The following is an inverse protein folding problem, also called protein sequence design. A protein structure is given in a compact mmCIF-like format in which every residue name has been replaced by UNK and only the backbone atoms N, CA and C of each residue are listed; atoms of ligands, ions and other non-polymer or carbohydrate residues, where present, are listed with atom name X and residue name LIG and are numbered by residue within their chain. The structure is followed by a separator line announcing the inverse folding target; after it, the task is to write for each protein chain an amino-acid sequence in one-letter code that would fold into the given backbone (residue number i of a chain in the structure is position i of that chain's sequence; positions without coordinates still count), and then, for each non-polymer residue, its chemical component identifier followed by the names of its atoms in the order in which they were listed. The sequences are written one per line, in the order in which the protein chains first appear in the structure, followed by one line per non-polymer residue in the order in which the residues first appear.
data_IF_239108146110
#
_entry.id   IF_239108146110
#
_cell.length_a   1.000
_cell.length_b   1.000
_cell.length_c   1.000
_cell.angle_alpha   90.00
_cell.angle_beta   90.00
_cell.angle_gamma   90.00
#
_symmetry.space_group_name_H-M   'P 1'
#
loop_
_entity.id
_entity.type
_entity.pdbx_description
1 polymer ?
#
# COMPACT_ATOMS: atom_id res chain seq x y z
N UNK A 1 38.91 -78.92 -3.21
CA UNK A 1 38.97 -78.25 -4.10
C UNK A 1 37.74 -78.53 -5.29
N UNK A 2 36.91 -77.84 -5.05
CA UNK A 2 36.22 -76.80 -5.85
C UNK A 2 35.93 -75.50 -4.84
N UNK A 3 36.34 -75.03 -4.95
CA UNK A 3 36.05 -73.42 -4.68
C UNK A 3 34.85 -73.12 -5.63
N UNK A 4 33.78 -73.09 -5.03
CA UNK A 4 32.64 -71.70 -5.80
C UNK A 4 32.71 -70.28 -5.66
N UNK A 5 33.48 -69.75 -6.76
CA UNK A 5 33.18 -68.22 -6.63
C UNK A 5 32.09 -67.80 -6.84
N UNK A 6 31.56 -67.22 -5.98
CA UNK A 6 30.43 -66.67 -6.19
C UNK A 6 30.80 -65.15 -7.29
N UNK A 7 30.88 -65.43 -8.55
CA UNK A 7 31.12 -63.63 -9.14
C UNK A 7 29.77 -63.09 -9.56
N UNK A 8 29.27 -62.69 -8.18
CA UNK A 8 28.78 -61.55 -8.62
C UNK A 8 29.26 -60.30 -8.64
N UNK A 9 29.64 -59.52 -9.37
CA UNK A 9 30.32 -58.30 -9.33
C UNK A 9 29.77 -57.65 -8.47
N UNK A 10 30.54 -57.12 -6.98
CA UNK A 10 30.11 -55.88 -6.20
C UNK A 10 29.43 -54.64 -7.10
N UNK A 11 28.03 -54.57 -7.65
CA UNK A 11 27.65 -53.58 -8.39
C UNK A 11 28.64 -52.35 -7.66
N UNK A 12 29.39 -51.67 -8.08
CA UNK A 12 30.01 -50.38 -7.77
C UNK A 12 28.78 -49.33 -7.79
N UNK A 13 27.83 -49.12 -6.07
CA UNK A 13 26.83 -48.54 -6.45
C UNK A 13 26.87 -47.10 -6.98
N UNK A 14 26.81 -46.70 -8.29
CA UNK A 14 26.88 -45.61 -9.15
C UNK A 14 26.50 -44.77 -8.12
N UNK A 15 27.10 -43.95 -7.22
CA UNK A 15 26.82 -43.05 -6.53
C UNK A 15 25.91 -42.01 -7.16
N UNK A 16 24.30 -42.09 -6.87
CA UNK A 16 23.50 -41.31 -7.92
C UNK A 16 23.85 -40.01 -7.73
N UNK A 17 23.87 -39.00 -8.55
CA UNK A 17 24.57 -37.58 -7.90
C UNK A 17 23.25 -37.18 -7.34
N UNK A 18 23.43 -37.37 -5.48
CA UNK A 18 22.93 -36.83 -4.95
C UNK A 18 21.66 -35.73 -5.32
N UNK A 19 20.74 -35.95 -5.88
CA UNK A 19 20.09 -34.38 -6.47
C UNK A 19 19.94 -32.89 -5.66
N UNK A 20 20.69 -32.33 -6.04
CA UNK A 20 20.70 -31.06 -4.84
C UNK A 20 20.06 -30.61 -4.34
N UNK A 21 18.61 -31.14 -5.05
CA UNK A 21 17.71 -30.69 -4.34
C UNK A 21 17.06 -31.23 -3.22
N UNK A 22 17.40 -32.70 -3.00
CA UNK A 22 17.23 -33.70 -1.72
C UNK A 22 17.61 -32.66 -0.55
N UNK A 23 18.85 -31.87 -0.89
CA UNK A 23 20.05 -31.87 0.73
C UNK A 23 19.56 -30.04 0.98
N UNK A 24 18.97 -29.34 0.43
CA UNK A 24 18.09 -28.09 -0.03
C UNK A 24 17.09 -28.21 1.29
N UNK A 25 17.73 -27.17 2.35
CA UNK A 25 16.61 -26.73 3.27
C UNK A 25 15.03 -26.35 2.82
N UNK A 26 14.12 -26.52 3.50
CA UNK A 26 12.49 -26.37 3.05
C UNK A 26 12.25 -25.48 2.62
N UNK A 27 12.69 -24.11 3.43
CA UNK A 27 12.27 -22.39 3.05
C UNK A 27 13.36 -23.11 1.84
N UNK A 28 14.66 -22.69 1.16
CA UNK A 28 15.14 -22.76 0.34
C UNK A 28 14.42 -22.63 -1.14
N UNK A 29 13.62 -24.54 -1.34
CA UNK A 29 12.66 -25.01 -1.93
C UNK A 29 11.31 -24.14 -2.39
N UNK A 30 10.99 -23.34 -1.12
CA UNK A 30 9.83 -22.73 -1.01
C UNK A 30 10.07 -21.22 -1.45
N UNK A 31 10.86 -20.60 -1.37
CA UNK A 31 11.49 -19.46 -1.50
C UNK A 31 11.56 -19.69 -3.07
N UNK A 32 12.11 -20.42 -3.61
CA UNK A 32 12.59 -21.07 -5.25
C UNK A 32 11.26 -20.98 -5.85
N UNK A 33 10.25 -22.05 -5.37
CA UNK A 33 9.49 -21.83 -6.19
C UNK A 33 8.39 -20.45 -6.25
N UNK A 34 8.53 -19.82 -5.13
CA UNK A 34 7.54 -18.37 -4.92
C UNK A 34 8.13 -17.89 -5.88
N UNK A 35 9.96 -17.60 -6.26
CA UNK A 35 10.34 -16.53 -6.57
C UNK A 35 10.23 -16.80 -8.33
N UNK A 36 9.83 -18.34 -8.61
CA UNK A 36 9.54 -18.73 -9.71
C UNK A 36 8.13 -18.22 -10.22
N UNK A 37 7.10 -18.28 -9.41
CA UNK A 37 6.16 -17.87 -10.01
C UNK A 37 5.70 -16.50 -9.97
N UNK A 38 5.73 -15.57 -11.66
CA UNK A 38 5.40 -14.29 -12.07
C UNK A 38 4.28 -13.53 -10.99
N UNK A 39 3.10 -14.79 -11.43
CA UNK A 39 1.98 -14.14 -11.04
C UNK A 39 2.11 -13.82 -9.28
N UNK A 40 2.77 -14.96 -8.63
CA UNK A 40 2.87 -14.76 -7.06
C UNK A 40 3.48 -13.46 -6.63
N UNK A 41 4.65 -13.44 -7.60
CA UNK A 41 5.60 -11.88 -7.50
C UNK A 41 5.09 -10.79 -7.64
N UNK A 42 4.21 -10.53 -9.04
CA UNK A 42 3.57 -9.37 -8.83
C UNK A 42 2.72 -9.05 -7.62
N UNK A 43 1.82 -10.47 -7.40
CA UNK A 43 0.62 -10.13 -5.87
C UNK A 43 1.42 -9.82 -4.77
N UNK A 44 2.79 -10.39 -4.55
CA UNK A 44 3.30 -9.68 -3.84
C UNK A 44 4.07 -8.55 -3.62
N UNK A 45 4.90 -7.66 -5.09
CA UNK A 45 5.12 -6.52 -4.85
C UNK A 45 4.12 -5.53 -4.77
N UNK A 46 3.47 -6.10 -5.38
CA UNK A 46 1.72 -5.13 -5.63
C UNK A 46 1.15 -4.70 -3.93
N UNK A 47 1.10 -5.93 -3.46
CA UNK A 47 1.09 -6.17 -1.71
C UNK A 47 2.22 -5.29 -1.24
N UNK A 48 3.17 -5.13 -1.45
CA UNK A 48 4.50 -4.93 -0.82
C UNK A 48 4.05 -3.00 -0.79
N UNK A 49 4.28 -2.41 -2.18
CA UNK A 49 3.70 -1.61 -2.38
C UNK A 49 2.82 -0.29 -1.93
N UNK A 50 1.24 -1.54 -1.76
CA UNK A 50 0.11 -0.49 -0.76
C UNK A 50 0.32 0.09 0.22
N UNK A 51 1.10 -1.53 1.16
CA UNK A 51 2.00 -1.15 2.40
C UNK A 51 2.41 -0.02 2.23
N UNK A 52 3.48 -0.13 1.62
CA UNK A 52 4.00 1.05 1.56
C UNK A 52 3.52 2.54 1.40
N UNK A 53 3.22 2.46 0.23
CA UNK A 53 2.07 3.94 0.45
C UNK A 53 1.36 4.26 1.52
N UNK A 54 0.40 3.61 2.28
CA UNK A 54 -0.21 3.66 3.60
C UNK A 54 0.52 3.72 4.79
N UNK A 55 1.95 3.09 5.20
CA UNK A 55 2.54 2.86 5.94
C UNK A 55 2.79 4.80 6.43
N UNK A 56 3.59 5.24 5.12
CA UNK A 56 3.71 6.87 5.17
C UNK A 56 2.44 7.60 4.60
N UNK A 57 1.29 7.35 4.70
CA UNK A 57 -0.08 7.83 4.62
C UNK A 57 -0.16 9.43 4.63
N UNK A 58 0.86 9.76 5.99
CA UNK A 58 0.51 11.24 6.87
C UNK A 58 2.00 11.95 6.08
N UNK A 59 2.98 11.09 5.58
CA UNK A 59 4.45 11.88 4.79
C UNK A 59 3.60 12.33 3.61
N UNK A 60 2.97 11.20 2.95
CA UNK A 60 2.34 11.72 1.43
C UNK A 60 1.31 12.51 1.34
N UNK A 61 0.10 12.74 2.61
CA UNK A 61 -0.79 13.19 2.17
C UNK A 61 -0.07 14.68 2.52
N UNK A 62 -0.83 16.13 1.58
CA UNK A 62 -0.08 17.22 1.86
C UNK A 62 -1.27 17.87 3.15
N UNK A 63 -2.17 17.39 3.32
CA UNK A 63 -2.59 17.85 4.39
C UNK A 63 -3.41 17.29 5.47
N UNK A 64 -3.94 17.69 6.60
CA UNK A 64 -4.26 16.66 7.68
C UNK A 64 -5.74 16.23 7.21
N UNK A 65 -6.21 15.12 7.57
CA UNK A 65 -7.17 14.58 7.04
C UNK A 65 -8.80 14.77 7.01
N UNK A 66 -8.47 15.29 8.21
CA UNK A 66 -9.60 16.33 9.08
C UNK A 66 -9.61 17.53 9.13
N UNK A 67 -8.85 18.10 8.35
CA UNK A 67 -8.76 19.74 8.32
C UNK A 67 -9.89 20.13 7.04
N UNK A 68 -10.40 20.75 7.52
CA UNK A 68 -11.76 21.83 6.81
C UNK A 68 -11.37 22.31 6.43
N UNK A 69 -12.40 23.24 5.02
CA UNK A 69 -12.17 23.91 4.58
C UNK A 69 -13.29 24.78 3.15
N UNK A 70 -14.60 25.20 4.48
CA UNK A 70 -15.87 25.26 3.87
C UNK A 70 -15.97 26.39 2.41
N UNK A 71 -14.39 26.72 2.32
CA UNK A 71 -14.80 27.95 1.22
C UNK A 71 -14.43 26.74 -0.03
N UNK A 72 -13.55 26.12 0.16
CA UNK A 72 -13.79 25.16 -1.22
C UNK A 72 -14.57 23.45 -0.75
N UNK A 73 -15.25 23.29 0.01
CA UNK A 73 -16.43 22.65 -0.07
C UNK A 73 -16.81 21.88 -0.96
N UNK A 74 -16.73 20.70 -1.63
CA UNK A 74 -16.88 20.18 -3.16
C UNK A 74 -15.62 20.64 -4.19
N UNK A 75 -15.04 21.16 -4.13
CA UNK A 75 -14.07 21.39 -4.73
C UNK A 75 -13.32 20.86 -5.50
N UNK A 76 -13.22 20.93 -7.03
CA UNK A 76 -12.50 19.94 -8.00
C UNK A 76 -11.40 19.31 -7.41
N UNK A 77 -10.76 18.50 -8.29
CA UNK A 77 -9.01 18.55 -8.04
C UNK A 77 -8.05 19.36 -8.60
N UNK A 78 -7.32 19.73 -7.62
CA UNK A 78 -6.35 21.03 -7.79
C UNK A 78 -5.35 20.21 -9.35
N UNK A 79 -5.16 21.27 -9.90
CA UNK A 79 -4.61 20.73 -11.38
C UNK A 79 -3.51 21.45 -11.20
N UNK A 80 -2.35 20.37 -11.09
CA UNK A 80 -0.70 20.22 -11.14
C UNK A 80 -0.12 20.37 -12.52
N UNK A 81 0.23 21.15 -12.92
CA UNK A 81 0.72 21.86 -14.19
C UNK A 81 2.20 22.32 -14.51
N UNK A 82 3.13 21.95 -15.30
CA UNK A 82 4.46 22.49 -15.44
C UNK A 82 4.49 23.42 -16.31
N UNK A 83 3.42 23.31 -17.37
CA UNK A 83 3.16 24.45 -18.45
C UNK A 83 2.48 25.72 -17.85
N UNK A 84 2.84 26.97 -18.57
CA UNK A 84 2.34 28.37 -17.80
C UNK A 84 1.40 28.72 -19.04
N UNK A 85 0.24 29.78 -18.74
CA UNK A 85 -0.50 30.18 -19.02
C UNK A 85 -0.35 30.19 -20.64
N UNK A 86 0.78 30.77 -21.11
CA UNK A 86 1.82 31.58 -22.14
C UNK A 86 2.18 29.84 -22.66
N UNK A 87 2.06 28.92 -21.91
CA UNK A 87 2.44 27.76 -23.14
C UNK A 87 4.03 27.51 -22.68
N UNK A 88 4.57 28.33 -21.43
CA UNK A 88 6.15 28.04 -21.42
C UNK A 88 6.54 27.11 -20.05
N UNK A 89 7.17 26.12 -20.68
CA UNK A 89 7.89 24.81 -19.83
C UNK A 89 8.12 25.76 -18.60
N UNK A 90 7.64 25.69 -16.77
CA UNK A 90 8.24 26.12 -15.98
C UNK A 90 8.91 24.60 -15.46
N UNK A 91 10.30 24.67 -14.85
CA UNK A 91 11.15 24.17 -13.96
C UNK A 91 10.20 22.97 -12.95
N UNK A 92 9.03 23.78 -12.40
CA UNK A 92 8.72 23.39 -10.73
C UNK A 92 7.14 23.27 -11.41
N UNK A 93 6.50 22.26 -10.71
CA UNK A 93 5.21 22.20 -10.68
C UNK A 93 4.10 23.06 -9.84
N UNK A 94 3.19 23.49 -10.51
CA UNK A 94 2.46 24.73 -9.51
C UNK A 94 1.47 24.83 -10.34
N UNK A 95 0.30 25.13 -9.41
CA UNK A 95 -1.15 24.99 -9.75
C UNK A 95 -1.97 26.72 -9.65
N UNK A 96 -2.94 26.61 -10.42
CA UNK A 96 -3.52 28.15 -10.09
C UNK A 96 -4.78 28.00 -8.99
N UNK A 97 -4.41 29.28 -8.67
CA UNK A 97 -5.73 29.64 -7.26
C UNK A 97 -6.79 29.21 -7.40
N UNK A 98 -7.90 28.39 -7.09
CA UNK A 98 -9.24 28.03 -7.45
C UNK A 98 -10.23 28.81 -6.29
N UNK A 99 -10.55 29.59 -6.71
CA UNK A 99 -11.69 30.48 -5.54
C UNK A 99 -13.25 30.48 -5.86
N UNK A 100 -13.82 30.11 -4.81
CA UNK A 100 -15.30 30.27 -4.75
C UNK A 100 -15.88 30.98 -4.67
N UNK A 101 -16.35 31.73 -5.91
CA UNK A 101 -17.12 33.06 -6.34
C UNK A 101 -18.31 33.05 -6.41
N UNK A 102 -19.49 33.47 -6.41
CA UNK A 102 -20.94 33.71 -6.17
C UNK A 102 -21.03 34.00 -7.46
N UNK A 103 -21.71 33.53 -8.41
CA UNK A 103 -22.52 33.51 -9.75
C UNK A 103 -23.87 34.52 -9.17
N UNK A 104 -23.47 35.58 -9.64
CA UNK A 104 -24.93 36.57 -9.39
C UNK A 104 -26.13 36.48 -10.26
N UNK A 105 -26.00 35.36 -11.12
CA UNK A 105 -26.73 35.35 -12.14
C UNK A 105 -27.80 33.63 -11.47
N UNK A 106 -27.06 33.04 -10.94
CA UNK A 106 -27.70 31.80 -11.07
C UNK A 106 -27.48 31.32 -8.88
N UNK A 107 -26.98 32.56 -8.22
CA UNK A 107 -27.13 32.51 -6.95
C UNK A 107 -26.27 31.12 -6.69
N UNK A 108 -25.62 31.04 -7.05
CA UNK A 108 -24.62 29.60 -7.13
C UNK A 108 -23.31 29.96 -6.89
N UNK A 109 -22.61 29.29 -5.85
CA UNK A 109 -21.39 28.98 -5.42
C UNK A 109 -20.21 28.18 -6.74
N UNK A 110 -19.62 29.16 -7.70
CA UNK A 110 -19.29 28.41 -8.45
C UNK A 110 -17.38 28.39 -8.34
N UNK A 111 -16.69 27.33 -8.58
CA UNK A 111 -15.32 27.25 -8.85
C UNK A 111 -14.81 28.19 -10.09
N UNK A 112 -14.09 29.20 -9.74
CA UNK A 112 -13.39 30.25 -10.68
C UNK A 112 -12.00 30.11 -10.44
N UNK A 113 -10.92 29.62 -11.68
CA UNK A 113 -9.93 29.66 -11.35
C UNK A 113 -9.13 30.73 -12.25
N UNK A 114 -8.52 31.14 -10.94
CA UNK A 114 -7.60 32.70 -11.22
C UNK A 114 -6.21 32.44 -11.78
N UNK A 115 -6.13 32.17 -13.39
CA UNK A 115 -4.82 32.26 -13.50
C UNK A 115 -4.38 33.21 -13.60
N UNK A 116 -3.79 33.85 -13.61
CA UNK A 116 -3.24 35.11 -12.71
C UNK A 116 -2.23 34.59 -11.21
N UNK A 117 -2.91 34.06 -10.24
CA UNK A 117 -2.06 33.77 -8.94
C UNK A 117 -1.30 32.26 -9.59
N UNK A 118 -0.24 32.40 -9.59
CA UNK A 118 0.19 31.12 -9.99
C UNK A 118 1.10 30.75 -8.26
N UNK A 119 0.91 29.22 -7.87
CA UNK A 119 0.83 29.05 -6.58
C UNK A 119 1.88 27.76 -7.01
N UNK A 120 3.23 27.55 -6.62
CA UNK A 120 4.40 26.61 -6.76
C UNK A 120 4.18 26.01 -5.39
N UNK A 121 4.19 24.83 -6.15
CA UNK A 121 4.77 23.10 -5.37
C UNK A 121 5.97 23.11 -5.20
N UNK A 122 6.13 23.30 -3.34
CA UNK A 122 7.65 22.58 -2.90
C UNK A 122 7.36 20.91 -2.29
N UNK A 123 8.46 20.32 -2.46
CA UNK A 123 8.84 19.17 -1.92
C UNK A 123 9.47 19.14 -0.62
N UNK A 124 8.56 18.40 0.08
CA UNK A 124 9.54 18.42 1.48
C UNK A 124 9.07 19.58 2.39
N UNK A 125 7.33 19.87 2.17
CA UNK A 125 7.29 21.23 2.85
C UNK A 125 6.69 21.22 4.50
N UNK A 126 7.07 21.89 5.38
CA UNK A 126 6.39 21.57 6.77
C UNK A 126 4.91 22.44 6.54
N UNK A 127 3.49 21.43 7.18
CA UNK A 127 2.86 21.68 7.06
C UNK A 127 1.79 21.33 8.56
N UNK A 128 0.83 20.45 8.19
CA UNK A 128 0.02 19.94 9.40
C UNK A 128 0.50 18.58 10.18
N UNK A 129 0.37 19.12 11.70
CA UNK A 129 0.65 17.34 11.91
C UNK A 129 0.30 16.34 11.83
N UNK A 130 0.98 15.13 11.71
CA UNK A 130 0.34 14.06 11.84
C UNK A 130 1.22 12.93 12.52
N UNK A 131 0.90 11.61 12.59
CA UNK A 131 1.41 10.96 14.06
C UNK A 131 1.73 9.62 12.48
N UNK A 132 2.70 9.15 12.63
CA UNK A 132 2.79 7.99 11.52
C UNK A 132 3.05 6.80 12.97
N UNK A 133 2.51 5.53 12.35
CA UNK A 133 2.25 4.61 13.16
C UNK A 133 1.57 5.22 14.43
N UNK A 134 0.79 5.70 14.67
CA UNK A 134 0.05 6.43 16.23
C UNK A 134 1.43 6.63 17.42
N UNK A 135 2.34 7.07 17.16
CA UNK A 135 3.66 6.97 18.22
C UNK A 135 4.65 7.87 17.52
N UNK A 136 4.84 8.76 16.52
CA UNK A 136 5.60 9.30 15.83
C UNK A 136 5.26 10.46 15.67
N UNK A 137 4.71 12.12 15.65
CA UNK A 137 4.75 12.96 15.35
C UNK A 137 5.47 13.68 13.95
N UNK A 138 5.26 14.18 13.07
CA UNK A 138 5.80 14.69 12.35
C UNK A 138 4.79 16.08 11.70
N UNK A 139 5.77 16.52 11.14
CA UNK A 139 5.53 17.58 10.11
C UNK A 139 5.14 17.74 8.78
N UNK A 140 6.16 16.82 8.19
CA UNK A 140 7.07 17.19 6.99
C UNK A 140 6.07 16.20 5.98
N UNK A 141 5.64 17.23 5.05
CA UNK A 141 4.97 16.46 3.93
C UNK A 141 6.19 16.07 2.92
N UNK A 142 5.62 15.11 1.74
CA UNK A 142 6.66 14.83 0.67
C UNK A 142 6.21 15.65 -0.45
N UNK A 143 5.23 16.75 -0.58
CA UNK A 143 5.04 17.87 -1.36
C UNK A 143 3.54 18.37 -0.55
N UNK A 144 3.57 20.12 -1.19
CA UNK A 144 2.55 20.83 -0.64
C UNK A 144 3.24 22.14 -0.69
N UNK A 145 1.58 23.56 -0.46
CA UNK A 145 1.88 24.86 -1.03
C UNK A 145 2.40 25.38 0.01
N UNK A 146 3.19 26.93 0.01
CA UNK A 146 3.16 27.71 1.26
C UNK A 146 2.19 28.67 1.31
N UNK A 147 2.09 29.84 2.31
CA UNK A 147 1.29 30.91 2.32
C UNK A 147 0.03 30.79 3.07
N UNK A 148 -0.28 29.59 3.18
CA UNK A 148 -1.55 29.08 3.51
C UNK A 148 -2.12 28.40 2.49
N UNK A 149 -1.90 28.41 1.74
CA UNK A 149 -2.30 27.16 0.50
C UNK A 149 -2.22 25.82 0.63
N UNK A 150 -3.58 25.44 0.30
CA UNK A 150 -3.88 24.30 0.34
C UNK A 150 -3.92 23.50 -1.10
N UNK A 151 -3.68 22.44 -0.97
CA UNK A 151 -3.51 21.47 -2.31
C UNK A 151 -4.43 20.58 -2.44
N UNK A 152 -5.66 19.76 -3.32
CA UNK A 152 -6.79 18.75 -3.26
C UNK A 152 -6.05 18.08 -4.40
N UNK A 153 -5.31 17.00 -4.24
CA UNK A 153 -5.31 15.88 -5.80
C UNK A 153 -6.25 15.14 -5.96
N UNK A 154 -7.28 15.10 -5.27
CA UNK A 154 -8.08 14.05 -5.90
C UNK A 154 -9.65 14.93 -5.44
N UNK A 155 -9.37 16.28 -4.79
CA UNK A 155 -10.29 17.25 -4.86
C UNK A 155 -10.49 17.14 -3.57
N UNK A 156 -12.06 18.01 -3.01
CA UNK A 156 -12.55 17.80 -1.37
C UNK A 156 -14.00 17.66 -1.61
N UNK A 157 -14.38 16.63 -0.14
CA UNK A 157 -15.47 16.39 0.06
C UNK A 157 -16.54 17.72 0.29
N UNK A 158 -17.84 17.62 0.37
CA UNK A 158 -18.29 18.67 1.02
C UNK A 158 -18.46 19.44 2.35
N UNK A 159 -17.08 19.12 3.36
CA UNK A 159 -16.77 20.12 4.23
C UNK A 159 -15.92 20.47 3.38
N UNK A 160 -15.09 20.16 2.49
CA UNK A 160 -13.91 20.84 1.89
C UNK A 160 -12.43 20.21 2.03
N UNK A 161 -12.17 19.30 3.14
CA UNK A 161 -11.64 17.77 3.59
C UNK A 161 -11.31 17.14 2.42
N UNK A 162 -9.37 17.25 2.71
CA UNK A 162 -8.81 16.69 1.35
C UNK A 162 -8.88 14.97 1.08
N UNK A 163 -9.70 14.91 -0.15
CA UNK A 163 -10.27 13.65 -0.53
C UNK A 163 -8.75 12.69 -0.57
N UNK A 164 -8.09 13.10 -1.14
CA UNK A 164 -6.52 12.28 -1.30
C UNK A 164 -5.58 11.77 0.14
N UNK A 165 -5.59 12.77 1.43
CA UNK A 165 -5.69 12.34 2.79
C UNK A 165 -6.26 11.30 3.28
N UNK A 166 -7.71 11.43 3.24
CA UNK A 166 -8.78 10.75 3.73
C UNK A 166 -8.45 9.29 2.61
N UNK A 167 -8.73 9.43 2.00
CA UNK A 167 -8.11 7.90 1.19
C UNK A 167 -6.47 7.29 1.77
N UNK A 168 -5.85 7.87 1.96
CA UNK A 168 -4.73 7.38 2.33
C UNK A 168 -4.57 6.62 3.63
N UNK A 169 -5.23 7.80 4.91
CA UNK A 169 -5.66 7.45 6.18
C UNK A 169 -6.57 5.95 6.22
N UNK A 170 -7.72 6.16 5.35
CA UNK A 170 -8.83 4.81 4.78
C UNK A 170 -8.18 3.73 4.56
N UNK A 171 -7.44 3.91 3.81
CA UNK A 171 -6.08 3.13 3.33
C UNK A 171 -5.33 2.36 4.77
N UNK A 172 -4.89 2.85 5.41
CA UNK A 172 -4.40 2.56 6.84
C UNK A 172 -4.80 1.63 7.67
N UNK A 173 -6.06 2.50 8.14
CA UNK A 173 -6.94 1.09 8.57
C UNK A 173 -7.42 0.35 8.37
N UNK A 174 -7.94 0.52 7.00
CA UNK A 174 -8.46 -0.64 6.28
C UNK A 174 -7.33 -2.28 6.33
N UNK A 175 -6.10 -1.69 5.78
CA UNK A 175 -5.06 -2.59 5.61
C UNK A 175 -4.53 -3.23 6.45
N UNK A 176 -4.60 -2.19 8.13
CA UNK A 176 -3.81 -2.98 9.39
C UNK A 176 -5.42 -3.77 9.84
N UNK A 177 -6.55 -3.61 9.70
CA UNK A 177 -7.56 -4.50 10.04
C UNK A 177 -7.36 -6.18 9.21
N UNK A 178 -7.63 -5.55 8.09
CA UNK A 178 -7.54 -7.04 7.04
C UNK A 178 -6.01 -7.90 7.25
N UNK A 179 -5.28 -7.34 7.81
CA UNK A 179 -3.51 -7.88 8.25
C UNK A 179 -3.81 -8.37 9.05
N UNK A 180 -4.11 -8.01 10.43
CA UNK A 180 -4.76 -8.56 11.72
C UNK A 180 -5.77 -9.71 12.01
N UNK A 181 -6.82 -9.57 11.12
CA UNK A 181 -7.78 -10.49 10.62
C UNK A 181 -7.19 -11.62 9.85
N UNK A 182 -6.34 -11.45 9.33
CA UNK A 182 -5.87 -12.63 8.57
C UNK A 182 -4.96 -13.19 9.29
N UNK A 183 -4.19 -12.65 10.22
CA UNK A 183 -2.72 -13.61 11.25
C UNK A 183 -3.67 -14.26 12.14
N UNK A 184 -4.89 -13.66 12.79
CA UNK A 184 -5.86 -14.45 13.51
C UNK A 184 -6.25 -15.34 13.31
N UNK A 185 -6.83 -15.21 11.94
CA UNK A 185 -7.38 -16.57 11.10
C UNK A 185 -6.06 -18.19 10.79
N UNK A 186 -4.96 -17.48 10.71
CA UNK A 186 -3.83 -18.49 10.75
C UNK A 186 -3.93 -19.12 11.89
N UNK A 187 -3.55 -18.04 12.79
CA UNK A 187 -3.67 -18.79 14.02
C UNK A 187 -4.26 -19.84 14.66
N UNK A 188 -5.63 -19.27 14.90
CA UNK A 188 -6.75 -20.09 15.21
C UNK A 188 -6.67 -21.28 14.46
N UNK A 189 -7.18 -20.69 12.80
CA UNK A 189 -6.76 -22.03 12.00
C UNK A 189 -6.14 -23.09 12.43
N UNK A 190 -4.67 -22.61 12.75
CA UNK A 190 -3.39 -23.65 12.89
C UNK A 190 -3.63 -24.39 13.82
N UNK A 191 -3.87 -23.49 14.83
CA UNK A 191 -4.52 -24.57 16.36
C UNK A 191 -5.35 -25.92 15.81
N UNK A 192 -6.60 -25.23 15.55
CA UNK A 192 -7.56 -26.25 15.43
C UNK A 192 -7.21 -27.41 14.31
N UNK A 193 -6.70 -26.61 13.21
CA UNK A 193 -6.08 -28.08 12.53
C UNK A 193 -4.83 -28.57 12.70
N UNK A 194 -3.85 -28.56 13.79
CA UNK A 194 -2.92 -29.08 14.46
C UNK A 194 -3.88 -30.07 15.53
N UNK A 195 -5.11 -29.78 16.01
CA UNK A 195 -5.39 -30.47 17.23
C UNK A 195 -6.26 -31.64 16.57
N UNK A 196 -7.02 -31.47 15.47
CA UNK A 196 -8.06 -32.51 14.73
C UNK A 196 -6.81 -32.91 13.98
N UNK A 197 -5.50 -32.65 13.29
CA UNK A 197 -4.25 -33.69 12.81
C UNK A 197 -3.73 -34.59 13.58
N UNK A 198 -3.58 -33.98 15.36
CA UNK A 198 -3.26 -35.05 16.21
C UNK A 198 -4.10 -36.27 17.20
N UNK A 199 -5.52 -35.41 17.50
CA UNK A 199 -6.21 -36.67 17.67
C UNK A 199 -7.04 -37.40 16.77
N UNK A 200 -6.85 -37.21 15.53
CA UNK A 200 -7.57 -38.46 14.58
C UNK A 200 -9.07 -39.25 14.76
N UNK A 201 -9.58 -39.07 14.48
CA UNK A 201 -10.98 -39.91 14.55
C UNK A 201 -12.23 -38.84 15.38
N UNK A 202 -12.93 -39.31 15.83
CA UNK A 202 -14.15 -38.47 15.97
C UNK A 202 -14.27 -37.05 16.91
N UNK A 203 -13.16 -36.21 16.79
CA UNK A 203 -13.22 -35.24 16.62
C UNK A 203 -12.71 -34.03 15.30
N UNK A 204 -12.48 -35.39 14.13
CA UNK A 204 -12.54 -34.70 13.05
C UNK A 204 -13.73 -34.36 12.32
N UNK A 205 -14.36 -35.45 12.84
CA UNK A 205 -16.04 -36.15 11.99
C UNK A 205 -16.80 -35.17 12.71
N UNK A 206 -16.55 -34.72 14.22
CA UNK A 206 -17.44 -32.97 14.41
C UNK A 206 -17.17 -31.90 14.23
N UNK A 207 -15.75 -31.68 13.89
CA UNK A 207 -15.25 -30.41 13.47
C UNK A 207 -15.46 -30.18 11.86
N UNK A 208 -15.91 -31.09 11.04
CA UNK A 208 -15.83 -31.17 10.05
C UNK A 208 -17.22 -30.71 9.51
N UNK A 209 -18.14 -31.61 10.52
CA UNK A 209 -20.02 -31.02 10.47
C UNK A 209 -20.61 -30.30 10.85
N UNK A 210 -19.76 -29.08 11.37
CA UNK A 210 -20.51 -27.89 12.31
C UNK A 210 -19.92 -26.95 11.69
#
# INVERSE_FOLDING_TARGET
MSEITSTVPRQDWVDEPISEVGQMSQWKLMRLRFMRNKLAMIGFFGLVVMYLIVAFAGFLAPNHYMTQNQDYAWGPPSKITFINTEGKLTLRPHMYEIKSVLDPAQFRFVFDVDENVRIPIYFFVRGDEYTLFGRFTSNVHLFGVKDGHRIYPFGADGLGRDMFARTLQGGQISMTVGLVGVSLSIILGSIMGTVSGYYGGLTDDIMQRV
#
